data_IF_976001597815
#
_entry.id   IF_976001597815
#
_cell.length_a   1.000
_cell.length_b   1.000
_cell.length_c   1.000
_cell.angle_alpha   90.00
_cell.angle_beta   90.00
_cell.angle_gamma   90.00
#
_symmetry.space_group_name_H-M   'P 1'
#
loop_
_entity.id
_entity.type
_entity.pdbx_description
1 polymer ?
#
# COMPACT_ATOMS: atom_id res chain seq x y z
N UNK A 1 -4.36 24.91 -3.62
CA UNK A 1 -5.73 23.92 -4.07
C UNK A 1 -6.69 24.58 -4.96
N UNK A 2 -6.00 24.67 -6.27
CA UNK A 2 -6.58 25.71 -7.37
C UNK A 2 -8.16 24.79 -7.63
N UNK A 3 -8.33 23.78 -7.42
CA UNK A 3 -9.55 23.00 -8.30
C UNK A 3 -10.66 23.66 -7.93
N UNK A 4 -10.90 23.78 -6.00
CA UNK A 4 -12.32 24.57 -5.84
C UNK A 4 -12.24 26.04 -6.03
N UNK A 5 -11.03 26.42 -6.18
CA UNK A 5 -10.77 27.89 -6.76
C UNK A 5 -11.82 28.18 -8.01
N UNK A 6 -11.24 27.18 -8.97
CA UNK A 6 -12.35 27.46 -10.22
C UNK A 6 -13.42 27.09 -10.14
N UNK A 7 -13.99 26.27 -9.34
CA UNK A 7 -15.29 25.91 -9.19
C UNK A 7 -15.97 27.21 -8.47
N UNK A 8 -15.64 27.84 -7.44
CA UNK A 8 -15.76 29.03 -6.82
C UNK A 8 -15.74 30.38 -8.20
N UNK A 9 -15.00 30.15 -9.08
CA UNK A 9 -15.07 31.17 -9.85
C UNK A 9 -16.51 31.03 -10.86
N UNK A 10 -16.53 29.85 -11.16
CA UNK A 10 -17.41 29.31 -12.16
C UNK A 10 -19.13 29.86 -10.91
N UNK A 11 -18.89 29.74 -10.25
CA UNK A 11 -20.29 30.30 -9.27
C UNK A 11 -21.06 29.38 -8.52
N UNK A 12 -20.30 28.00 -8.49
CA UNK A 12 -20.39 26.71 -8.28
C UNK A 12 -20.29 27.04 -6.41
N UNK A 13 -21.39 26.56 -5.71
CA UNK A 13 -20.64 26.54 -4.31
C UNK A 13 -21.19 24.71 -4.05
N UNK A 14 -19.54 24.64 -3.90
CA UNK A 14 -19.87 22.80 -4.06
C UNK A 14 -19.80 22.47 -2.05
N UNK A 15 -21.12 21.65 -2.09
CA UNK A 15 -21.41 20.77 -1.06
C UNK A 15 -19.98 20.07 -0.36
N UNK A 16 -19.57 20.07 0.41
CA UNK A 16 -18.78 18.96 1.34
C UNK A 16 -18.22 17.72 0.94
N UNK A 17 -19.22 17.38 0.93
CA UNK A 17 -19.49 15.39 0.05
C UNK A 17 -19.28 15.56 -1.56
N UNK A 18 -19.63 16.91 -2.10
CA UNK A 18 -19.59 16.81 -3.48
C UNK A 18 -18.04 17.10 -3.89
N UNK A 19 -17.50 17.63 -2.92
CA UNK A 19 -15.74 17.98 -2.81
C UNK A 19 -15.29 16.75 -3.03
N UNK A 20 -15.57 15.80 -2.38
CA UNK A 20 -14.89 14.57 -1.81
C UNK A 20 -15.22 13.28 -2.74
N UNK A 21 -16.44 13.59 -3.80
CA UNK A 21 -16.34 13.05 -4.96
C UNK A 21 -15.78 13.52 -5.89
N UNK A 22 -15.62 15.03 -6.06
CA UNK A 22 -14.39 15.53 -7.05
C UNK A 22 -12.85 14.89 -6.95
N UNK A 23 -12.57 14.92 -5.62
CA UNK A 23 -11.03 14.93 -5.25
C UNK A 23 -10.79 13.57 -5.61
N UNK A 24 -11.28 12.57 -5.67
CA UNK A 24 -11.70 10.91 -5.52
C UNK A 24 -11.96 10.29 -7.40
N UNK A 25 -12.74 11.50 -7.98
CA UNK A 25 -12.45 11.25 -9.20
C UNK A 25 -11.30 12.41 -9.94
N UNK A 26 -10.24 12.80 -9.38
CA UNK A 26 -9.42 13.06 -10.39
C UNK A 26 -8.10 13.02 -9.64
N UNK A 27 -8.05 11.85 -9.05
CA UNK A 27 -7.06 11.07 -8.30
C UNK A 27 -6.70 10.17 -9.25
N UNK A 28 -4.99 10.26 -9.79
CA UNK A 28 -4.92 9.22 -9.95
C UNK A 28 -4.49 7.84 -10.58
N UNK A 29 -4.36 6.83 -11.18
CA UNK A 29 -4.52 5.60 -11.32
C UNK A 29 -4.07 5.09 -10.26
N UNK A 30 -2.42 5.20 -10.01
CA UNK A 30 -1.98 5.05 -8.80
C UNK A 30 -2.67 4.47 -7.28
N UNK A 31 -3.85 5.32 -7.55
CA UNK A 31 -4.31 5.47 -5.96
C UNK A 31 -5.93 4.29 -6.14
N UNK A 32 -5.65 3.76 -7.50
CA UNK A 32 -7.22 2.85 -7.29
C UNK A 32 -7.18 2.13 -5.89
N UNK A 33 -6.51 1.72 -5.77
CA UNK A 33 -6.42 0.50 -4.01
C UNK A 33 -6.88 1.32 -2.61
N UNK A 34 -6.51 2.63 -2.97
CA UNK A 34 -7.10 3.94 -1.79
C UNK A 34 -8.54 3.53 -2.16
N UNK A 35 -9.18 4.34 -3.40
CA UNK A 35 -10.51 4.46 -4.08
C UNK A 35 -11.48 3.42 -3.68
N UNK A 36 -10.98 1.94 -4.23
CA UNK A 36 -11.36 0.75 -3.80
C UNK A 36 -11.69 0.62 -2.50
N UNK A 37 -10.76 0.97 -1.69
CA UNK A 37 -11.45 0.95 -0.38
C UNK A 37 -12.28 1.94 0.58
N UNK A 38 -11.63 3.07 0.02
CA UNK A 38 -12.88 3.97 0.21
C UNK A 38 -14.70 3.77 0.00
N UNK A 39 -14.46 3.22 -1.66
CA UNK A 39 -16.36 3.13 -1.71
C UNK A 39 -16.43 1.94 -1.16
N UNK A 40 -15.71 0.53 -1.04
CA UNK A 40 -16.10 -0.78 -0.34
C UNK A 40 -16.69 -0.35 1.20
N UNK A 41 -15.53 0.40 1.67
CA UNK A 41 -16.16 0.59 2.86
C UNK A 41 -17.26 1.83 3.65
N UNK A 42 -17.54 2.27 2.42
CA UNK A 42 -18.38 3.65 2.43
C UNK A 42 -17.94 4.20 3.55
N UNK A 43 -16.36 4.70 3.39
CA UNK A 43 -16.31 5.48 4.55
C UNK A 43 -16.37 6.85 4.69
N UNK A 44 -17.29 7.24 5.50
CA UNK A 44 -17.44 8.68 5.73
C UNK A 44 -16.11 9.58 6.56
N UNK A 45 -15.46 10.27 5.59
CA UNK A 45 -14.76 11.24 6.13
C UNK A 45 -15.15 12.49 5.99
N UNK A 46 -14.65 13.74 6.33
CA UNK A 46 -14.24 15.07 6.39
C UNK A 46 -13.99 15.42 5.66
N UNK A 47 -13.42 16.50 4.62
CA UNK A 47 -12.50 16.47 3.85
C UNK A 47 -11.02 16.88 3.92
N UNK A 48 -11.13 17.46 5.39
CA UNK A 48 -9.74 17.52 6.11
C UNK A 48 -8.92 15.78 6.62
N UNK A 49 -9.70 15.06 6.31
CA UNK A 49 -9.38 13.57 6.89
C UNK A 49 -8.84 12.99 5.69
N UNK A 50 -9.64 13.38 4.81
CA UNK A 50 -9.14 13.01 3.40
C UNK A 50 -8.17 13.16 2.81
N UNK A 51 -7.98 14.66 2.78
CA UNK A 51 -6.31 14.98 2.43
C UNK A 51 -5.34 14.08 3.30
N UNK A 52 -5.85 14.24 4.56
CA UNK A 52 -4.85 13.45 5.35
C UNK A 52 -4.51 11.76 4.98
N UNK A 53 -5.29 11.35 4.50
CA UNK A 53 -5.23 9.88 4.25
C UNK A 53 -4.69 9.90 3.05
N UNK A 54 -5.10 10.38 2.15
CA UNK A 54 -4.44 10.67 0.63
C UNK A 54 -2.55 11.04 0.77
N UNK A 55 -2.22 11.99 1.43
CA UNK A 55 -1.08 12.24 1.96
C UNK A 55 -0.41 11.07 2.69
N UNK A 56 -1.00 10.45 3.47
CA UNK A 56 -0.28 8.77 3.57
C UNK A 56 -0.60 7.62 2.57
N UNK A 57 -1.58 7.63 1.98
CA UNK A 57 -1.18 6.76 0.46
C UNK A 57 -0.61 7.61 -0.66
N UNK A 58 -0.20 8.60 -0.95
CA UNK A 58 0.63 8.55 -1.47
C UNK A 58 2.41 8.19 -1.14
N UNK A 59 2.42 9.13 0.50
CA UNK A 59 4.01 8.66 1.25
C UNK A 59 3.99 6.84 0.45
N UNK A 60 3.16 6.04 0.98
CA UNK A 60 3.04 4.49 0.85
C UNK A 60 3.48 4.25 -0.69
N UNK A 61 2.19 4.86 -1.36
CA UNK A 61 2.73 4.60 -3.24
C UNK A 61 4.31 4.62 -3.64
N UNK A 62 5.28 6.24 -3.15
CA UNK A 62 6.08 6.36 -3.61
C UNK A 62 6.78 5.70 -2.51
N UNK A 63 6.94 5.16 -1.66
CA UNK A 63 8.34 4.14 -0.92
C UNK A 63 7.32 2.65 -1.43
N UNK A 64 6.44 2.42 -1.92
CA UNK A 64 6.21 1.05 -2.73
C UNK A 64 7.20 1.15 -3.53
N UNK A 65 7.65 2.20 -4.58
CA UNK A 65 8.49 2.43 -5.71
C UNK A 65 10.07 2.15 -5.11
N UNK A 66 10.56 2.38 -4.04
CA UNK A 66 11.52 2.15 -3.97
C UNK A 66 11.67 1.09 -3.34
N UNK A 67 10.99 0.18 -2.69
CA UNK A 67 11.06 -0.78 -1.74
C UNK A 67 10.29 -2.17 -2.71
N UNK A 68 10.97 -2.52 -3.57
CA UNK A 68 10.46 -3.64 -3.72
C UNK A 68 10.48 -4.62 -2.20
N UNK A 69 9.51 -5.02 -2.01
CA UNK A 69 9.62 -5.93 -0.33
C UNK A 69 9.65 -7.16 -1.30
N UNK A 70 10.77 -7.59 -1.05
CA UNK A 70 10.78 -9.37 -1.27
C UNK A 70 10.08 -9.81 -0.65
N UNK A 71 8.99 -10.10 -0.53
CA UNK A 71 8.19 -11.36 -0.06
C UNK A 71 9.41 -12.56 -0.23
N UNK A 72 10.27 -12.69 0.49
CA UNK A 72 10.72 -14.23 1.20
C UNK A 72 10.14 -14.64 1.96
N UNK A 73 8.64 -14.92 1.10
CA UNK A 73 8.31 -16.07 2.00
C UNK A 73 8.77 -17.38 2.67
N UNK A 74 9.16 -17.04 3.60
CA UNK A 74 10.20 -17.97 5.10
C UNK A 74 9.08 -19.12 5.13
N UNK A 75 9.00 -19.93 4.48
CA UNK A 75 8.00 -20.78 4.47
C UNK A 75 8.37 -21.44 6.32
N UNK A 76 7.49 -20.76 6.69
CA UNK A 76 7.12 -21.71 8.07
C UNK A 76 6.77 -23.28 7.81
N UNK A 77 7.44 -24.06 6.84
CA UNK A 77 7.31 -25.15 6.65
C UNK A 77 7.64 -26.55 8.24
N UNK A 78 7.11 -26.36 8.70
CA UNK A 78 7.15 -27.26 9.82
C UNK A 78 7.18 -28.66 9.33
N UNK A 79 8.22 -29.62 10.38
CA UNK A 79 7.94 -30.93 10.54
C UNK A 79 8.76 -32.20 9.52
N UNK A 80 9.55 -32.54 9.84
CA UNK A 80 10.21 -33.62 9.67
C UNK A 80 10.49 -34.43 9.09
N UNK A 81 11.28 -34.84 8.14
CA UNK A 81 11.61 -36.19 7.74
C UNK A 81 13.90 -37.06 7.43
N UNK A 82 13.88 -37.54 8.58
CA UNK A 82 14.76 -38.56 8.33
C UNK A 82 15.19 -39.17 7.16
N UNK A 83 16.80 -38.68 6.92
CA UNK A 83 17.78 -40.20 6.02
C UNK A 83 19.09 -39.71 6.31
N UNK A 84 19.47 -40.84 6.90
CA UNK A 84 20.40 -41.55 7.13
C UNK A 84 21.72 -41.56 6.14
N UNK A 85 23.04 -41.41 6.33
CA UNK A 85 24.17 -42.50 5.42
C UNK A 85 24.95 -41.25 4.17
N UNK A 86 26.19 -40.79 5.13
CA UNK A 86 27.18 -40.83 3.49
C UNK A 86 27.92 -40.63 4.11
N UNK A 87 29.19 -41.48 4.71
CA UNK A 87 30.52 -41.91 4.97
C UNK A 87 31.85 -41.29 4.33
N UNK A 88 32.33 -40.91 4.87
CA UNK A 88 33.73 -39.91 4.00
C UNK A 88 34.75 -39.76 5.13
N UNK A 89 36.16 -40.44 5.29
CA UNK A 89 36.73 -40.57 6.51
C UNK A 89 37.61 -39.38 6.12
N UNK A 90 38.34 -39.31 7.50
CA UNK A 90 39.58 -38.38 7.51
C UNK A 90 40.57 -39.47 8.56
N UNK A 91 41.16 -39.74 7.80
CA UNK A 91 43.15 -40.13 8.43
C UNK A 91 43.36 -38.96 8.92
N UNK A 92 43.87 -39.19 10.81
CA UNK A 92 44.66 -38.54 11.02
C UNK A 92 45.89 -39.27 11.70
N UNK A 93 47.15 -39.59 11.70
CA UNK A 93 48.11 -40.23 12.03
C UNK A 93 48.59 -39.09 13.14
N UNK A 94 49.09 -40.11 14.26
CA UNK A 94 49.95 -38.96 15.38
C UNK A 94 50.18 -39.92 16.61
N UNK A 95 51.79 -39.96 16.33
CA UNK A 95 52.80 -41.31 16.69
C UNK A 95 52.51 -40.39 18.40
#
# INVERSE_FOLDING_TARGET
>A
MVLFNVFDTLGSKMDDEFKEDVILAFLPLSFSQFIMTFNINKMKTTLPELMNQLTVAEGIIKGHKSGSINVAEGSSGSKSKDQNSKKKGKKTSGT
#
